data_IF_243271381037
#
_entry.id   IF_243271381037
#
_cell.length_a   1.000
_cell.length_b   1.000
_cell.length_c   1.000
_cell.angle_alpha   90.00
_cell.angle_beta   90.00
_cell.angle_gamma   90.00
#
_symmetry.space_group_name_H-M   'P 1'
#
loop_
_entity.id
_entity.type
_entity.pdbx_description
1 polymer ?
#
# COMPACT_ATOMS: atom_id res chain seq x y z
N UNK A 1 -20.55 -25.25 -4.54
CA UNK A 1 -21.46 -25.59 -3.59
C UNK A 1 -21.77 -25.39 -2.36
N UNK A 2 -22.49 -24.90 -1.91
CA UNK A 2 -22.87 -23.16 -0.98
C UNK A 2 -22.99 -24.94 0.46
N UNK A 3 -22.16 -24.87 1.54
CA UNK A 3 -23.15 -25.12 2.96
C UNK A 3 -24.13 -24.49 3.19
N UNK A 4 -25.27 -25.02 3.76
CA UNK A 4 -26.19 -24.60 4.86
C UNK A 4 -25.74 -24.38 6.34
N UNK A 5 -25.46 -23.11 5.76
CA UNK A 5 -25.02 -22.36 6.93
C UNK A 5 -26.36 -21.87 7.87
N UNK A 6 -26.27 -22.05 9.18
CA UNK A 6 -27.52 -21.60 10.17
C UNK A 6 -26.85 -19.80 10.27
N UNK A 7 -28.28 -19.07 10.18
CA UNK A 7 -27.92 -17.16 10.18
C UNK A 7 -27.82 -17.14 11.66
N UNK A 8 -26.39 -17.02 11.83
CA UNK A 8 -25.69 -16.38 12.96
C UNK A 8 -25.09 -17.20 14.28
N UNK A 9 -24.04 -18.36 13.16
CA UNK A 9 -22.84 -18.91 13.60
C UNK A 9 -21.86 -18.81 12.74
N UNK A 10 -20.74 -17.64 12.78
CA UNK A 10 -19.86 -18.49 11.95
C UNK A 10 -19.02 -19.55 12.53
N UNK A 11 -18.71 -20.38 11.92
CA UNK A 11 -18.05 -21.46 12.46
C UNK A 11 -16.37 -20.94 12.59
N UNK A 12 -16.03 -20.68 13.79
CA UNK A 12 -14.82 -20.04 13.58
C UNK A 12 -13.77 -21.48 13.61
N UNK A 13 -13.26 -21.72 12.42
CA UNK A 13 -12.27 -23.06 12.15
C UNK A 13 -11.40 -22.77 12.98
N UNK A 14 -10.85 -24.38 13.32
CA UNK A 14 -9.92 -24.39 14.46
C UNK A 14 -8.53 -24.02 14.58
N UNK A 15 -7.78 -23.12 14.90
CA UNK A 15 -6.34 -23.17 14.52
C UNK A 15 -5.54 -23.83 14.83
N UNK A 16 -4.15 -24.44 14.12
CA UNK A 16 -4.16 -23.73 13.03
C UNK A 16 -4.74 -24.12 11.72
N UNK A 17 -5.30 -23.42 10.76
CA UNK A 17 -5.93 -23.46 9.48
C UNK A 17 -4.66 -23.71 8.62
N UNK A 18 -3.64 -24.80 7.97
CA UNK A 18 -2.86 -24.59 6.99
C UNK A 18 -3.11 -25.09 5.95
N UNK A 19 -2.63 -23.81 4.79
CA UNK A 19 -2.87 -23.65 3.87
C UNK A 19 -1.96 -24.95 2.61
N UNK A 20 -2.98 -26.05 1.77
CA UNK A 20 -2.70 -26.95 1.56
C UNK A 20 -2.94 -27.28 -0.63
N UNK A 21 -3.31 -25.86 -0.53
CA UNK A 21 -3.59 -25.68 -2.05
C UNK A 21 -5.40 -26.59 -2.22
N UNK A 22 -5.85 -27.38 -1.90
CA UNK A 22 -6.86 -27.89 -1.98
C UNK A 22 -8.07 -26.83 -1.21
N UNK A 23 -7.62 -26.28 0.10
CA UNK A 23 -8.84 -26.02 1.12
C UNK A 23 -8.97 -24.61 0.74
N UNK A 24 -8.90 -24.26 -0.78
CA UNK A 24 -8.65 -22.19 -0.44
C UNK A 24 -9.97 -22.11 -0.05
N UNK A 25 -11.29 -22.53 0.10
CA UNK A 25 -12.67 -21.76 0.62
C UNK A 25 -12.77 -21.41 1.75
N UNK A 26 -12.08 -22.87 2.68
CA UNK A 26 -11.38 -22.48 4.43
C UNK A 26 -11.03 -21.65 4.21
N UNK A 27 -9.48 -21.48 3.64
CA UNK A 27 -8.27 -21.12 4.36
C UNK A 27 -8.86 -19.08 3.45
N UNK A 28 -9.62 -18.64 2.51
CA UNK A 28 -9.96 -17.45 2.39
C UNK A 28 -10.58 -16.96 3.38
N UNK A 29 -12.13 -17.58 4.03
CA UNK A 29 -12.41 -16.65 5.12
C UNK A 29 -11.34 -16.37 6.17
N UNK A 30 -10.55 -17.53 6.92
CA UNK A 30 -10.01 -16.74 7.60
C UNK A 30 -8.72 -16.16 7.58
N UNK A 31 -8.36 -16.01 6.26
CA UNK A 31 -7.81 -14.46 5.64
C UNK A 31 -8.23 -13.36 6.08
N UNK A 32 -9.91 -13.19 5.21
CA UNK A 32 -10.59 -12.12 5.38
C UNK A 32 -10.74 -11.72 6.87
N UNK A 33 -11.62 -12.71 7.56
CA UNK A 33 -11.53 -12.15 9.13
C UNK A 33 -10.49 -11.98 9.58
N UNK A 34 -9.36 -12.63 9.51
CA UNK A 34 -7.66 -12.03 10.08
C UNK A 34 -7.42 -10.47 9.51
N UNK A 35 -7.25 -10.13 8.04
CA UNK A 35 -6.82 -9.34 7.78
C UNK A 35 -8.11 -8.12 7.19
N UNK A 36 -9.00 -8.71 7.25
CA UNK A 36 -9.93 -7.13 7.28
C UNK A 36 -9.59 -6.49 8.72
N UNK A 37 -10.07 -7.37 9.58
CA UNK A 37 -9.34 -6.36 11.21
C UNK A 37 -8.34 -5.78 11.42
N UNK A 38 -7.18 -5.79 9.85
CA UNK A 38 -5.85 -5.26 9.96
C UNK A 38 -6.47 -4.33 8.40
N UNK A 39 -7.60 -4.13 7.89
CA UNK A 39 -7.76 -3.42 6.53
C UNK A 39 -7.01 -3.40 5.86
N UNK A 40 -6.31 -4.94 5.85
CA UNK A 40 -5.50 -5.26 4.35
C UNK A 40 -6.18 -6.33 3.30
N UNK A 41 -7.63 -7.03 3.79
CA UNK A 41 -8.55 -7.73 3.08
C UNK A 41 -8.66 -7.06 1.49
N UNK A 42 -9.28 -6.06 1.72
CA UNK A 42 -9.69 -4.71 0.42
C UNK A 42 -8.72 -4.21 -0.28
N UNK A 43 -7.50 -4.36 0.14
CA UNK A 43 -5.97 -3.92 -0.73
C UNK A 43 -5.58 -5.66 -1.61
N UNK A 44 -5.70 -6.47 -1.02
CA UNK A 44 -5.82 -7.79 -1.29
C UNK A 44 -6.58 -8.16 -2.61
N UNK A 45 -7.59 -7.99 -2.24
CA UNK A 45 -8.79 -7.92 -3.04
C UNK A 45 -9.25 -7.25 -4.49
N UNK A 46 -7.99 -6.25 -4.35
CA UNK A 46 -8.61 -5.45 -5.32
C UNK A 46 -9.40 -4.43 -4.96
N UNK A 47 -9.94 -4.37 -4.00
CA UNK A 47 -11.76 -3.62 -3.49
C UNK A 47 -11.05 -2.12 -3.16
N UNK A 48 -9.90 -2.06 -2.56
CA UNK A 48 -9.54 -0.55 -2.09
C UNK A 48 -7.79 -0.69 -3.05
N UNK A 49 -7.52 0.86 -3.56
CA UNK A 49 -5.92 0.65 -4.33
C UNK A 49 -5.19 1.67 -3.27
N UNK A 50 -4.05 0.47 -3.60
CA UNK A 50 -3.06 0.77 -2.74
C UNK A 50 -2.59 2.20 -2.59
N UNK A 51 -2.10 2.70 -1.73
CA UNK A 51 -1.57 3.92 -1.65
C UNK A 51 -0.22 4.31 -2.66
N UNK A 52 -0.34 4.95 -3.75
CA UNK A 52 1.03 5.06 -4.42
C UNK A 52 2.09 5.40 -3.58
N UNK A 53 3.30 5.05 -3.65
CA UNK A 53 4.36 5.34 -3.42
C UNK A 53 5.11 6.58 -3.61
N UNK A 54 5.43 7.72 -3.08
CA UNK A 54 6.01 8.75 -3.30
C UNK A 54 7.28 8.59 -4.10
N UNK A 55 7.46 9.09 -5.30
CA UNK A 55 8.54 9.74 -5.97
C UNK A 55 9.28 10.34 -5.79
N UNK A 56 10.51 9.91 -5.45
CA UNK A 56 11.64 10.25 -4.93
C UNK A 56 12.24 11.47 -6.25
N UNK A 57 12.42 13.09 -5.60
CA UNK A 57 13.09 13.84 -6.56
C UNK A 57 14.26 13.51 -7.26
N UNK A 58 14.10 14.15 -8.61
CA UNK A 58 15.44 13.97 -9.22
C UNK A 58 16.66 14.91 -8.71
N UNK A 59 17.94 14.93 -8.73
CA UNK A 59 18.22 15.85 -8.63
C UNK A 59 18.88 16.84 -9.94
N UNK A 60 18.56 17.99 -10.21
CA UNK A 60 18.81 18.78 -11.14
C UNK A 60 20.09 18.31 -11.37
N UNK A 61 20.16 18.65 -12.99
CA UNK A 61 21.04 18.50 -13.94
C UNK A 61 21.79 19.87 -14.82
N UNK A 62 23.02 20.07 -14.15
CA UNK A 62 23.49 21.67 -14.64
C UNK A 62 24.69 21.35 -15.73
N UNK A 63 24.06 22.52 -16.66
CA UNK A 63 24.75 22.72 -17.94
C UNK A 63 26.12 23.36 -17.87
N UNK A 64 27.52 23.43 -18.66
CA UNK A 64 28.60 24.06 -17.83
C UNK A 64 28.04 25.89 -18.18
N UNK A 65 27.37 26.21 -19.05
CA UNK A 65 26.61 27.30 -19.29
C UNK A 65 25.56 27.72 -19.01
N UNK A 66 25.22 27.56 -17.36
CA UNK A 66 24.03 27.27 -16.41
C UNK A 66 24.41 29.34 -15.95
N UNK A 67 23.68 30.15 -16.05
CA UNK A 67 23.81 31.25 -14.91
C UNK A 67 23.05 30.88 -13.84
N UNK A 68 24.25 31.53 -13.08
CA UNK A 68 23.96 31.55 -11.05
C UNK A 68 22.61 31.51 -10.82
N UNK A 69 21.66 32.40 -11.17
CA UNK A 69 20.68 32.27 -11.39
C UNK A 69 19.70 31.58 -11.76
N UNK A 70 19.77 30.75 -12.72
CA UNK A 70 19.45 29.74 -13.43
C UNK A 70 19.91 28.14 -12.55
N UNK A 71 20.72 28.04 -12.12
CA UNK A 71 21.14 26.97 -11.15
C UNK A 71 20.75 27.17 -9.63
N UNK A 72 20.48 28.69 -9.20
CA UNK A 72 19.68 28.83 -8.20
C UNK A 72 18.09 28.25 -8.29
N UNK A 73 17.65 28.56 -9.17
CA UNK A 73 15.77 28.31 -9.56
C UNK A 73 16.06 26.90 -9.55
N UNK A 74 16.99 26.11 -10.33
CA UNK A 74 16.75 24.99 -10.36
C UNK A 74 17.34 23.79 -8.85
N UNK A 75 17.71 24.34 -7.60
CA UNK A 75 17.75 24.33 -6.59
C UNK A 75 16.21 24.37 -5.58
N UNK A 76 16.27 25.48 -5.85
CA UNK A 76 14.88 26.04 -4.98
C UNK A 76 13.77 24.92 -5.66
N UNK A 77 13.53 24.75 -6.95
CA UNK A 77 12.54 23.56 -6.95
C UNK A 77 12.99 22.35 -6.93
N UNK A 78 13.88 21.86 -6.26
CA UNK A 78 14.28 20.52 -6.29
C UNK A 78 14.07 20.25 -4.79
N UNK A 79 13.99 21.83 -3.46
CA UNK A 79 14.19 21.66 -2.49
C UNK A 79 12.50 21.98 -2.59
N UNK A 80 11.54 22.46 -3.03
CA UNK A 80 10.09 22.44 -2.87
C UNK A 80 10.05 21.24 -3.05
N UNK A 81 10.11 20.19 -4.46
CA UNK A 81 10.06 18.82 -4.41
C UNK A 81 10.25 18.05 -3.46
N UNK A 82 11.45 17.89 -2.57
CA UNK A 82 11.93 17.50 -1.46
C UNK A 82 11.01 17.40 -0.41
N UNK A 83 10.22 18.76 0.02
CA UNK A 83 9.77 19.20 1.12
C UNK A 83 8.19 18.67 0.50
N UNK A 84 7.91 18.32 -0.70
CA UNK A 84 6.79 17.57 -0.87
C UNK A 84 6.67 16.05 -0.84
N UNK A 85 8.09 15.58 -1.35
CA UNK A 85 7.84 14.23 -1.35
C UNK A 85 8.45 13.91 0.35
N UNK A 86 8.95 14.36 1.08
CA UNK A 86 8.85 14.14 2.57
C UNK A 86 7.70 14.19 3.52
N UNK A 87 6.43 15.51 2.82
CA UNK A 87 5.67 15.12 3.49
C UNK A 87 4.92 14.01 3.39
N UNK A 88 4.66 13.80 1.82
CA UNK A 88 4.62 12.40 0.91
C UNK A 88 4.52 10.95 1.63
N UNK A 89 5.46 11.27 1.81
CA UNK A 89 6.29 9.68 2.70
C UNK A 89 5.97 9.85 4.01
N UNK A 90 5.39 10.61 4.60
CA UNK A 90 4.95 10.49 6.24
C UNK A 90 3.77 10.57 6.62
N UNK A 91 2.92 10.77 4.71
CA UNK A 91 1.44 10.23 5.30
C UNK A 91 1.49 8.61 4.48
N UNK A 92 2.15 8.25 3.54
CA UNK A 92 2.70 7.03 3.08
C UNK A 92 3.08 5.41 4.12
N UNK A 93 3.72 6.47 5.17
CA UNK A 93 3.98 5.83 5.99
C UNK A 93 3.09 5.81 7.42
N UNK A 94 2.03 6.50 7.52
CA UNK A 94 1.03 5.98 8.41
C UNK A 94 -0.21 5.16 8.44
#
# INVERSE_FOLDING_TARGET
>A
MASPGYPGVVPFPRCPVIFNGTNWGDFVFHMEVHMDGQLRWGYLMGEWICPSHPILPTPPMYLPDDVDDAMSALLEAFELETESYQSDLGVYET
#
